data_IF_409011599301
#
_entry.id   IF_409011599301
#
_cell.length_a   1.000
_cell.length_b   1.000
_cell.length_c   1.000
_cell.angle_alpha   90.00
_cell.angle_beta   90.00
_cell.angle_gamma   90.00
#
_symmetry.space_group_name_H-M   'P 1'
#
loop_
_entity.id
_entity.type
_entity.pdbx_description
1 polymer ?
#
# COMPACT_ATOMS: atom_id res chain seq x y z
N UNK A 1 -9.01 14.80 7.21
CA UNK A 1 -9.66 15.15 8.18
C UNK A 1 -9.64 16.84 9.13
N UNK A 2 -8.76 17.65 9.00
CA UNK A 2 -8.97 18.74 9.28
C UNK A 2 -9.72 19.71 8.57
N UNK A 3 -10.64 18.77 7.30
CA UNK A 3 -11.41 19.64 6.79
C UNK A 3 -12.97 19.55 7.33
N UNK A 4 -13.36 18.16 7.99
CA UNK A 4 -14.33 17.12 8.43
C UNK A 4 -14.12 18.08 9.69
N UNK A 5 -13.41 18.55 10.74
CA UNK A 5 -13.30 18.67 11.75
C UNK A 5 -13.74 20.15 11.71
N UNK A 6 -13.46 20.91 10.89
CA UNK A 6 -13.93 22.42 10.24
C UNK A 6 -15.12 22.63 9.85
N UNK A 7 -15.80 21.81 9.05
CA UNK A 7 -17.25 21.67 8.69
C UNK A 7 -17.84 21.46 10.07
N UNK A 8 -18.14 20.67 10.96
CA UNK A 8 -18.45 19.87 11.93
C UNK A 8 -18.84 21.30 12.79
N UNK A 9 -17.59 21.70 13.10
CA UNK A 9 -17.11 23.37 14.08
C UNK A 9 -18.35 24.17 13.19
N UNK A 10 -18.29 24.59 11.84
CA UNK A 10 -19.23 25.56 11.66
C UNK A 10 -20.40 25.44 11.44
N UNK A 11 -20.94 23.90 10.86
CA UNK A 11 -22.59 23.40 11.23
C UNK A 11 -22.96 23.20 12.90
N UNK A 12 -22.11 23.46 13.84
CA UNK A 12 -22.34 23.48 14.85
C UNK A 12 -22.58 24.70 15.70
N UNK A 13 -22.29 25.76 15.19
CA UNK A 13 -22.33 27.26 15.10
C UNK A 13 -23.65 27.65 14.39
N UNK A 14 -23.74 27.38 13.08
CA UNK A 14 -24.92 27.37 12.38
C UNK A 14 -25.92 27.00 12.51
N UNK A 15 -26.07 25.68 13.87
CA UNK A 15 -27.02 25.28 14.53
C UNK A 15 -27.41 25.81 15.74
N UNK A 16 -26.36 26.24 16.23
CA UNK A 16 -27.01 27.03 17.50
C UNK A 16 -27.32 28.27 17.00
N UNK A 17 -27.30 28.87 16.69
CA UNK A 17 -27.57 30.29 15.70
C UNK A 17 -29.09 29.53 15.19
N UNK A 18 -29.63 29.07 14.47
CA UNK A 18 -30.91 28.03 14.08
C UNK A 18 -31.61 28.29 15.40
N UNK A 19 -31.05 27.22 16.17
CA UNK A 19 -31.46 27.04 17.67
C UNK A 19 -32.33 28.41 18.46
N UNK A 20 -31.30 29.34 18.37
CA UNK A 20 -31.92 30.72 18.79
C UNK A 20 -32.78 31.32 18.44
N UNK A 21 -32.78 31.17 16.89
CA UNK A 21 -34.08 31.86 16.11
C UNK A 21 -35.12 31.31 15.92
N UNK A 22 -35.15 29.98 16.53
CA UNK A 22 -36.35 28.78 16.79
C UNK A 22 -36.59 29.09 18.35
N UNK A 23 -36.36 29.66 19.36
CA UNK A 23 -36.71 30.08 20.15
C UNK A 23 -37.26 31.13 20.63
N UNK A 24 -37.42 31.98 19.41
CA UNK A 24 -37.49 33.71 19.00
C UNK A 24 -38.92 33.50 18.07
N UNK A 25 -39.32 31.98 17.65
CA UNK A 25 -40.45 32.20 16.38
C UNK A 25 -41.70 32.08 16.86
N UNK A 26 -42.36 32.99 16.81
CA UNK A 26 -44.00 32.96 17.58
C UNK A 26 -44.85 31.66 17.22
N UNK A 27 -44.38 31.11 15.66
CA UNK A 27 -45.30 29.75 15.15
C UNK A 27 -44.38 28.46 16.02
N UNK A 28 -45.25 27.59 16.47
CA UNK A 28 -45.08 26.85 16.87
C UNK A 28 -44.51 26.01 15.47
N UNK A 29 -45.10 25.80 14.69
CA UNK A 29 -44.99 24.78 13.54
C UNK A 29 -43.62 25.04 12.90
N UNK A 30 -43.26 26.58 12.31
CA UNK A 30 -41.96 26.87 12.24
C UNK A 30 -41.03 26.60 13.36
N UNK A 31 -40.72 26.73 14.15
CA UNK A 31 -40.53 26.54 15.38
C UNK A 31 -40.05 24.28 15.43
N UNK A 32 -41.09 23.52 15.18
CA UNK A 32 -40.82 22.47 14.98
C UNK A 32 -40.23 21.68 13.97
N UNK A 33 -40.48 22.59 12.43
CA UNK A 33 -39.77 22.67 11.28
C UNK A 33 -38.37 22.69 11.18
N UNK A 34 -37.84 23.62 12.07
CA UNK A 34 -36.33 24.37 12.06
C UNK A 34 -35.50 23.19 12.65
N UNK A 35 -36.24 22.87 14.05
CA UNK A 35 -35.47 21.31 14.97
C UNK A 35 -35.77 20.37 14.05
N UNK A 36 -36.65 19.86 13.65
CA UNK A 36 -36.40 18.69 12.29
C UNK A 36 -35.59 18.34 11.57
N UNK A 37 -35.14 19.51 11.10
CA UNK A 37 -34.15 19.85 9.90
C UNK A 37 -32.91 20.04 10.80
N UNK A 38 -32.63 20.30 11.82
CA UNK A 38 -31.20 20.77 12.44
C UNK A 38 -30.82 19.01 12.85
N UNK A 39 -31.66 18.29 13.50
CA UNK A 39 -31.90 17.04 13.33
C UNK A 39 -31.47 16.40 12.58
N UNK A 40 -31.87 15.99 11.69
CA UNK A 40 -31.53 16.09 10.14
C UNK A 40 -30.07 16.05 9.68
N UNK A 41 -30.10 17.42 9.52
CA UNK A 41 -28.45 17.80 9.27
C UNK A 41 -27.52 16.71 10.45
N UNK A 42 -27.23 16.90 11.71
CA UNK A 42 -27.21 15.96 12.37
C UNK A 42 -26.84 14.74 12.42
N UNK A 43 -28.02 13.94 11.77
CA UNK A 43 -28.05 12.78 12.05
C UNK A 43 -26.87 12.64 9.92
N UNK A 44 -27.21 13.06 9.10
CA UNK A 44 -26.82 12.79 8.07
C UNK A 44 -25.02 13.62 8.50
N UNK A 45 -24.63 14.08 9.36
CA UNK A 45 -22.93 14.52 9.37
C UNK A 45 -22.66 13.09 10.55
N UNK A 46 -23.60 12.09 11.33
CA UNK A 46 -23.22 11.42 11.81
C UNK A 46 -22.81 10.46 11.10
N UNK A 47 -23.70 9.75 9.99
CA UNK A 47 -23.58 8.68 9.53
C UNK A 47 -22.58 9.09 8.31
N UNK A 48 -21.80 10.61 7.54
CA UNK A 48 -20.84 10.57 7.02
C UNK A 48 -19.28 10.67 7.84
N UNK A 49 -19.28 11.01 9.01
CA UNK A 49 -18.39 10.77 9.48
C UNK A 49 -17.89 8.97 9.95
N UNK A 50 -19.21 8.43 10.38
CA UNK A 50 -18.95 6.73 10.77
C UNK A 50 -18.74 6.37 9.37
N UNK A 51 -18.94 6.22 8.49
CA UNK A 51 -18.68 6.49 7.05
C UNK A 51 -17.52 6.28 6.70
N UNK A 52 -16.47 7.88 6.71
CA UNK A 52 -15.67 7.80 6.47
C UNK A 52 -14.59 7.19 7.63
N UNK A 53 -15.18 6.71 8.83
CA UNK A 53 -14.24 6.09 9.71
C UNK A 53 -14.21 4.76 9.47
N UNK A 54 -15.34 3.82 9.00
CA UNK A 54 -15.56 2.79 8.19
C UNK A 54 -14.00 2.41 7.49
N UNK A 55 -14.45 3.36 6.14
CA UNK A 55 -13.71 3.54 5.01
C UNK A 55 -11.90 3.64 5.79
N UNK A 56 -11.91 4.60 6.36
CA UNK A 56 -10.31 4.72 6.46
C UNK A 56 -9.78 3.62 7.00
N UNK A 57 -10.44 3.00 8.14
CA UNK A 57 -10.24 1.60 9.09
C UNK A 57 -10.03 0.55 7.73
N UNK A 58 -10.76 0.64 6.97
CA UNK A 58 -10.46 -0.55 5.99
C UNK A 58 -9.56 -0.20 5.06
N UNK A 59 -9.11 0.74 4.83
CA UNK A 59 -7.83 0.82 3.91
C UNK A 59 -6.79 1.01 4.65
N UNK A 60 -6.73 1.30 6.02
CA UNK A 60 -5.58 1.10 6.90
C UNK A 60 -5.20 -0.57 6.94
N UNK A 61 -6.76 -0.87 7.07
CA UNK A 61 -5.98 -2.18 7.37
C UNK A 61 -5.49 -3.40 6.49
N UNK A 62 -6.21 -3.15 5.01
CA UNK A 62 -5.59 -3.34 3.65
C UNK A 62 -3.86 -2.84 3.64
N UNK A 63 -3.53 -1.80 4.21
CA UNK A 63 -2.36 -1.17 3.67
C UNK A 63 -1.49 -2.15 4.56
N UNK A 64 -1.53 -2.40 5.59
CA UNK A 64 -1.35 -3.04 6.91
C UNK A 64 -0.67 -4.17 6.24
N UNK A 65 -2.05 -5.41 6.04
CA UNK A 65 -1.78 -6.51 5.36
C UNK A 65 -0.81 -6.67 3.97
N UNK A 66 -1.05 -5.92 3.33
CA UNK A 66 0.08 -5.75 2.17
C UNK A 66 1.11 -5.42 2.29
N UNK A 67 1.79 -4.58 3.10
CA UNK A 67 3.08 -4.53 3.89
C UNK A 67 3.40 -5.39 4.34
N UNK A 68 2.91 -6.34 5.08
CA UNK A 68 3.29 -7.79 5.90
C UNK A 68 3.32 -8.74 4.76
N UNK A 69 2.37 -8.66 3.61
CA UNK A 69 2.73 -10.00 2.86
C UNK A 69 3.74 -9.40 2.10
N UNK A 70 4.57 -8.16 1.81
CA UNK A 70 5.84 -7.87 0.77
C UNK A 70 6.85 -8.35 1.51
N UNK A 71 6.51 -7.98 3.03
CA UNK A 71 7.67 -8.24 4.07
C UNK A 71 8.04 -9.57 3.48
N UNK A 72 7.50 -10.59 3.75
CA UNK A 72 7.14 -11.95 4.02
C UNK A 72 7.79 -12.35 2.57
N UNK A 73 6.87 -12.03 1.63
CA UNK A 73 7.94 -12.24 0.61
C UNK A 73 9.23 -11.87 0.10
N UNK A 74 9.69 -10.52 0.57
CA UNK A 74 11.18 -10.19 0.59
C UNK A 74 12.22 -11.44 1.26
N UNK A 75 11.49 -11.16 2.37
CA UNK A 75 12.52 -12.30 3.21
C UNK A 75 12.14 -14.03 3.03
N UNK A 76 11.41 -13.91 1.99
CA UNK A 76 11.20 -15.95 1.53
C UNK A 76 12.47 -15.55 0.40
N UNK A 77 12.69 -14.66 -0.43
CA UNK A 77 13.84 -14.20 -1.01
C UNK A 77 15.02 -14.41 -0.63
N UNK A 78 15.57 -13.47 0.08
CA UNK A 78 16.98 -13.45 1.26
C UNK A 78 17.19 -14.83 1.85
N UNK A 79 16.11 -15.56 2.35
CA UNK A 79 16.28 -16.24 2.95
C UNK A 79 16.75 -17.83 2.56
N UNK A 80 16.12 -17.92 1.22
CA UNK A 80 16.59 -18.59 -0.01
C UNK A 80 18.04 -18.38 -0.34
N UNK A 81 18.19 -17.26 -1.13
CA UNK A 81 19.48 -16.64 -1.71
C UNK A 81 20.95 -17.18 0.03
N UNK A 82 20.40 -17.03 0.77
CA UNK A 82 21.22 -16.97 2.26
C UNK A 82 21.36 -19.24 2.14
N UNK A 83 20.24 -19.27 1.79
CA UNK A 83 20.13 -21.44 1.65
C UNK A 83 21.04 -21.58 0.58
N UNK A 84 21.34 -21.20 -0.36
CA UNK A 84 21.73 -21.15 -2.03
C UNK A 84 23.38 -21.61 -1.31
N UNK A 85 23.52 -22.73 -2.06
CA UNK A 85 25.28 -23.17 -1.89
C UNK A 85 26.48 -22.15 -2.38
N UNK A 86 27.37 -22.02 -1.91
CA UNK A 86 28.35 -21.17 -2.16
C UNK A 86 27.82 -19.48 -2.10
N UNK A 87 27.14 -19.15 -1.46
CA UNK A 87 26.74 -17.59 -0.47
C UNK A 87 27.13 -17.50 0.73
N UNK A 88 27.68 -16.29 0.67
CA UNK A 88 28.56 -15.91 1.82
C UNK A 88 27.92 -14.88 2.67
N UNK A 89 27.96 -14.65 3.76
CA UNK A 89 27.22 -13.56 4.57
C UNK A 89 28.23 -12.27 4.11
N UNK A 90 28.11 -11.47 3.30
CA UNK A 90 28.31 -10.29 2.68
C UNK A 90 28.28 -10.23 1.42
N UNK A 91 27.81 -11.23 0.50
CA UNK A 91 28.13 -11.56 -0.90
C UNK A 91 26.74 -10.39 -1.36
N UNK A 92 27.21 -9.00 -2.15
CA UNK A 92 26.51 -8.54 -3.14
C UNK A 92 25.07 -9.05 -3.43
N UNK A 93 24.05 -9.13 -3.28
CA UNK A 93 22.94 -9.77 -3.43
C UNK A 93 22.14 -8.44 -5.04
N UNK A 94 21.82 -9.12 -5.96
CA UNK A 94 20.67 -8.00 -6.64
C UNK A 94 19.24 -8.89 -7.40
N UNK A 95 18.66 -8.36 -7.28
CA UNK A 95 17.40 -8.37 -7.42
C UNK A 95 16.83 -8.18 -8.73
N UNK A 96 17.00 -8.29 -9.58
CA UNK A 96 16.07 -8.02 -10.87
C UNK A 96 14.75 -8.27 -11.31
N UNK A 97 14.52 -7.55 -13.10
CA UNK A 97 13.40 -7.98 -13.14
C UNK A 97 12.09 -7.32 -12.25
N UNK A 98 10.97 -7.17 -12.84
CA UNK A 98 9.96 -6.53 -12.37
C UNK A 98 8.76 -7.40 -11.80
N UNK A 99 8.14 -6.29 -10.26
CA UNK A 99 7.64 -7.47 -9.00
C UNK A 99 6.29 -7.48 -9.88
N UNK A 100 5.81 -6.60 -10.58
CA UNK A 100 4.34 -6.48 -10.99
C UNK A 100 4.07 -6.88 -12.62
N UNK A 101 3.34 -7.52 -13.22
CA UNK A 101 3.62 -7.99 -14.67
C UNK A 101 2.19 -7.93 -15.16
N UNK A 102 1.54 -7.45 -16.12
CA UNK A 102 0.15 -6.58 -16.17
C UNK A 102 -0.48 -8.04 -16.46
N UNK A 103 -0.30 -8.94 -16.89
CA UNK A 103 -0.75 -10.16 -16.97
C UNK A 103 -0.83 -11.48 -16.79
N UNK A 104 0.25 -11.07 -15.16
CA UNK A 104 0.55 -12.30 -13.91
C UNK A 104 -0.08 -11.92 -12.92
N UNK A 105 -0.85 -12.85 -11.87
CA UNK A 105 -1.35 -12.21 -10.31
C UNK A 105 -0.28 -11.97 -10.08
N UNK A 106 -0.32 -10.45 -9.35
CA UNK A 106 0.75 -10.39 -7.98
C UNK A 106 1.33 -11.13 -7.00
N UNK A 107 2.50 -11.98 -7.05
CA UNK A 107 2.05 -12.81 -5.51
C UNK A 107 1.88 -12.64 -4.78
N UNK A 108 1.74 -11.21 -4.34
CA UNK A 108 1.19 -10.70 -3.23
C UNK A 108 -0.55 -10.00 -3.29
N UNK A 109 -0.74 -10.60 -4.59
CA UNK A 109 -2.41 -9.93 -4.11
C UNK A 109 -3.40 -10.72 -3.40
N UNK A 110 -3.82 -9.38 -2.77
CA UNK A 110 -5.15 -9.67 -1.89
C UNK A 110 -6.40 -10.00 -2.27
N UNK A 111 -6.29 -11.45 -1.92
CA UNK A 111 -8.11 -11.91 -2.15
C UNK A 111 -8.99 -10.61 -1.05
N UNK A 112 -9.38 -10.88 -2.47
CA UNK A 112 -10.97 -9.47 -1.21
C UNK A 112 -11.56 -9.69 -0.25
N UNK A 113 -11.06 -10.20 0.82
CA UNK A 113 -11.97 -10.56 1.90
C UNK A 113 -13.05 -9.61 2.68
N UNK A 114 -12.45 -8.46 2.47
CA UNK A 114 -13.11 -7.69 3.65
C UNK A 114 -14.16 -5.96 2.32
N UNK A 115 -14.44 -6.72 0.94
CA UNK A 115 -14.61 -5.99 0.62
C UNK A 115 -13.72 -4.21 0.06
N UNK A 116 -12.64 -4.66 0.16
CA UNK A 116 -12.25 -3.51 -0.39
C UNK A 116 -11.31 -3.07 -1.49
N UNK A 117 -11.60 -4.03 -2.49
CA UNK A 117 -11.62 -3.76 -3.73
C UNK A 117 -11.74 -2.09 -4.44
N UNK A 118 -12.77 -1.81 -3.52
CA UNK A 118 -12.55 -0.48 -4.45
C UNK A 118 -11.57 1.03 -3.61
N UNK A 119 -10.89 0.02 -2.21
CA UNK A 119 -10.02 0.93 -1.91
C UNK A 119 -8.55 0.48 -2.48
N UNK A 120 -8.03 -0.04 -3.50
CA UNK A 120 -7.30 -0.16 -4.14
C UNK A 120 -6.30 1.08 -4.52
N UNK A 121 -7.10 1.55 -5.03
CA UNK A 121 -6.17 2.82 -5.50
C UNK A 121 -5.70 3.51 -4.17
N UNK A 122 -6.81 3.79 -3.66
CA UNK A 122 -6.67 4.69 -2.37
C UNK A 122 -5.93 4.76 -1.56
N UNK A 123 -5.46 3.86 -1.14
CA UNK A 123 -4.49 2.64 -0.49
C UNK A 123 -2.89 3.08 0.02
N UNK A 124 -2.76 3.42 -1.45
CA UNK A 124 -1.31 3.67 -1.79
C UNK A 124 -0.57 2.49 -1.38
N UNK A 125 -1.19 1.34 -1.30
CA UNK A 125 -0.76 -0.27 -1.01
C UNK A 125 0.32 -0.73 -1.98
N UNK A 126 1.90 -0.46 -1.40
CA UNK A 126 2.48 -1.31 -1.44
C UNK A 126 2.44 -2.47 -2.25
N UNK A 127 3.53 -2.32 -3.60
CA UNK A 127 2.84 -3.54 -4.95
C UNK A 127 1.59 -3.59 -5.78
N UNK A 128 0.50 -3.14 -5.02
CA UNK A 128 -0.73 -3.63 -5.81
C UNK A 128 -0.91 -2.33 -7.17
N UNK A 129 -0.09 -1.42 -6.73
CA UNK A 129 -0.05 -0.38 -7.60
C UNK A 129 1.04 0.16 -8.15
N UNK A 130 2.38 -0.71 -8.22
CA UNK A 130 3.37 -0.64 -8.92
C UNK A 130 3.75 0.20 -7.92
N UNK A 131 4.19 0.81 -6.70
CA UNK A 131 4.65 1.95 -5.44
C UNK A 131 6.49 1.45 -5.38
N UNK A 132 6.23 0.33 -5.23
CA UNK A 132 7.44 -0.94 -4.86
C UNK A 132 8.61 -1.21 -6.40
N UNK A 133 8.50 0.09 -7.24
CA UNK A 133 9.14 -0.14 -8.53
C UNK A 133 10.78 -0.73 -7.81
N UNK A 134 11.61 -0.97 -9.19
CA UNK A 134 12.59 -1.37 -9.20
C UNK A 134 13.47 -0.25 -8.45
N UNK A 135 13.29 0.52 -8.42
CA UNK A 135 14.19 1.92 -8.06
C UNK A 135 14.26 2.38 -6.68
N UNK A 136 13.23 2.08 -6.25
CA UNK A 136 12.74 1.76 -4.67
C UNK A 136 12.73 0.28 -3.83
N UNK A 137 12.64 -0.61 -4.56
CA UNK A 137 12.68 -1.84 -3.90
C UNK A 137 13.76 -2.48 -2.83
N UNK A 138 15.37 -1.66 -2.98
CA UNK A 138 16.41 -2.30 -2.53
C UNK A 138 16.77 -1.13 -0.94
N UNK A 139 15.98 0.00 -1.25
CA UNK A 139 15.54 0.66 0.04
C UNK A 139 14.53 0.18 0.73
N UNK A 140 13.67 0.02 0.53
CA UNK A 140 12.73 -0.71 1.12
C UNK A 140 13.37 -2.19 1.77
N UNK A 141 14.25 -3.08 1.40
CA UNK A 141 14.20 -4.74 1.61
C UNK A 141 15.72 -3.74 2.73
N UNK A 142 16.11 -2.67 2.63
CA UNK A 142 17.09 -2.02 3.53
C UNK A 142 16.71 -1.91 4.98
N UNK A 143 15.51 -0.82 4.74
CA UNK A 143 15.05 -0.68 5.25
C UNK A 143 14.18 -1.12 6.19
N UNK A 144 13.40 -2.33 5.91
CA UNK A 144 12.50 -2.57 6.64
C UNK A 144 12.52 -4.52 7.07
N UNK A 145 14.00 -4.81 6.20
CA UNK A 145 14.15 -6.20 6.05
C UNK A 145 15.35 -6.18 6.58
N UNK A 146 16.33 -4.90 6.57
CA UNK A 146 17.70 -4.84 7.15
C UNK A 146 18.98 -5.70 6.62
N UNK A 147 18.11 -5.76 5.25
CA UNK A 147 19.23 -6.68 4.28
C UNK A 147 19.90 -5.71 3.09
N UNK A 148 21.43 -5.62 3.23
CA UNK A 148 21.83 -4.88 3.05
C UNK A 148 22.51 -5.35 1.30
N UNK A 149 21.76 -4.36 0.45
CA UNK A 149 21.62 -4.40 -1.10
C UNK A 149 22.69 -3.67 -1.73
N UNK A 150 23.88 -4.30 -2.68
CA UNK A 150 24.54 -3.64 -3.36
C UNK A 150 24.40 -2.16 -4.26
N UNK A 151 24.80 -1.21 -4.49
CA UNK A 151 24.42 -0.22 -5.50
C UNK A 151 24.82 -0.73 -6.62
N UNK A 152 24.14 -1.11 -7.54
CA UNK A 152 24.50 -1.63 -8.92
C UNK A 152 24.16 -0.35 -10.00
N UNK A 153 25.44 0.19 -10.57
CA UNK A 153 24.94 0.98 -11.80
C UNK A 153 23.97 0.49 -12.91
N UNK A 154 23.65 1.56 -13.33
CA UNK A 154 22.96 1.45 -14.81
C UNK A 154 23.41 0.52 -15.52
N UNK A 155 24.72 0.39 -16.07
CA UNK A 155 25.64 -0.01 -17.07
C UNK A 155 26.01 -1.70 -16.57
N UNK A 156 26.15 -1.82 -14.77
CA UNK A 156 26.01 -3.25 -14.77
C UNK A 156 24.86 -3.98 -14.48
N UNK A 157 23.96 -3.27 -13.90
CA UNK A 157 22.62 -3.92 -14.08
C UNK A 157 22.46 -4.52 -15.53
N UNK A 158 22.20 -3.22 -16.47
CA UNK A 158 22.00 -3.84 -18.14
C UNK A 158 22.97 -4.95 -18.33
N UNK A 159 24.27 -4.95 -17.70
CA UNK A 159 25.62 -5.80 -18.28
C UNK A 159 25.07 -7.49 -17.88
N UNK A 160 24.54 -7.07 -16.47
CA UNK A 160 23.78 -8.88 -16.26
C UNK A 160 22.74 -9.52 -16.95
N UNK A 161 21.83 -8.38 -17.04
CA UNK A 161 20.33 -8.56 -18.14
C UNK A 161 20.63 -9.01 -19.34
N UNK A 162 21.81 -8.43 -20.29
CA UNK A 162 22.04 -8.83 -21.27
C UNK A 162 22.94 -10.13 -21.28
N UNK A 163 23.65 -10.71 -20.41
CA UNK A 163 24.17 -12.02 -20.24
C UNK A 163 23.11 -13.08 -20.42
N UNK A 164 23.52 -14.10 -21.14
CA UNK A 164 23.34 -15.56 -21.53
C UNK A 164 22.60 -16.25 -20.87
N UNK A 165 23.68 -16.07 -19.13
CA UNK A 165 23.43 -16.84 -18.29
C UNK A 165 22.23 -16.31 -17.54
N UNK A 166 21.84 -15.14 -17.50
CA UNK A 166 20.29 -13.99 -16.88
C UNK A 166 19.14 -14.32 -17.75
N UNK A 167 19.76 -14.65 -19.11
CA UNK A 167 18.26 -14.81 -20.36
C UNK A 167 17.86 -16.41 -20.14
N UNK A 168 18.98 -16.88 -19.55
CA UNK A 168 18.34 -18.77 -18.96
C UNK A 168 18.19 -18.32 -18.18
N UNK A 169 18.04 -18.23 -17.03
CA UNK A 169 17.35 -17.98 -15.86
C UNK A 169 16.30 -18.16 -15.90
N UNK A 170 15.71 -19.04 -15.23
CA UNK A 170 13.88 -19.66 -15.12
C UNK A 170 13.80 -18.18 -13.76
N UNK A 171 12.34 -17.87 -14.08
CA UNK A 171 11.37 -16.89 -13.03
C UNK A 171 11.45 -17.53 -11.60
N UNK A 172 11.73 -16.49 -10.32
CA UNK A 172 11.51 -16.75 -9.38
C UNK A 172 9.99 -17.19 -9.04
N UNK A 173 9.78 -18.00 -8.03
CA UNK A 173 10.60 -19.06 -7.06
C UNK A 173 10.64 -20.54 -7.76
N UNK A 174 11.14 -21.05 -8.68
CA UNK A 174 12.25 -21.74 -9.82
C UNK A 174 13.51 -22.05 -8.92
N UNK A 175 13.88 -23.28 -8.55
CA UNK A 175 14.81 -23.40 -7.91
C UNK A 175 16.36 -22.98 -8.44
N UNK A 176 16.30 -22.95 -9.79
CA UNK A 176 17.27 -22.22 -10.53
C UNK A 176 17.32 -20.61 -10.91
N UNK A 177 16.61 -19.94 -10.28
CA UNK A 177 16.32 -18.22 -10.89
C UNK A 177 16.69 -17.36 -9.72
N UNK A 178 18.27 -18.47 -8.96
CA UNK A 178 19.37 -17.33 -8.07
C UNK A 178 20.51 -18.35 -8.50
N UNK A 179 21.26 -17.39 -9.04
CA UNK A 179 22.66 -17.51 -9.33
C UNK A 179 23.35 -16.73 -9.43
N UNK A 180 24.82 -16.94 -9.30
CA UNK A 180 25.93 -15.82 -8.60
C UNK A 180 26.14 -15.64 -10.41
N UNK A 181 26.20 -14.10 -10.78
CA UNK A 181 26.41 -13.68 -12.16
C UNK A 181 27.29 -12.76 -11.76
N UNK A 182 28.85 -12.30 -12.14
CA UNK A 182 29.60 -11.28 -11.84
C UNK A 182 30.03 -11.05 -10.47
N UNK A 183 30.48 -12.30 -9.87
CA UNK A 183 30.54 -12.03 -8.29
C UNK A 183 29.25 -11.45 -7.80
N UNK A 184 27.97 -11.22 -7.84
CA UNK A 184 27.01 -10.87 -7.76
C UNK A 184 25.69 -12.12 -7.42
N UNK A 185 24.90 -12.19 -6.61
CA UNK A 185 23.95 -13.21 -6.68
C UNK A 185 22.88 -12.41 -7.10
N UNK A 186 22.37 -12.96 -8.36
CA UNK A 186 20.92 -12.32 -9.00
C UNK A 186 19.81 -13.38 -8.80
N UNK A 187 18.84 -13.03 -8.27
CA UNK A 187 17.46 -12.99 -8.21
C UNK A 187 16.24 -12.53 -9.85
N UNK A 188 16.28 -13.38 -10.12
CA UNK A 188 15.58 -13.16 -11.25
C UNK A 188 13.54 -13.05 -11.25
N UNK A 189 13.36 -11.96 -10.84
CA UNK A 189 11.59 -12.27 -10.03
C UNK A 189 10.94 -11.88 -11.74
N UNK A 190 10.62 -11.59 -12.60
CA UNK A 190 9.93 -11.69 -13.50
C UNK A 190 10.41 -10.98 -15.04
N UNK A 191 10.29 -10.98 -16.20
CA UNK A 191 10.72 -10.26 -17.47
C UNK A 191 9.78 -9.21 -17.27
#
# INVERSE_FOLDING_TARGET
>A
YVLVYVAVVMLWEKATVIWQISAQTESKAKAWMIEFVSIMVVAVMGISCYTNYLVSNRAYLRMEISYERVISYFNRIIARVESTEGYQNGDGVAILGEFYYKDNPSPVEMVDVLDTESLRDMSGVALENGLITSGVRNSFIETFIGFKMPYLTYDERQSIMESEQYLSMPVYPAEESIQKINDVWVVNLCE
#
